data_IF_817498677081
#
_entry.id   IF_817498677081
#
_cell.length_a   1.000
_cell.length_b   1.000
_cell.length_c   1.000
_cell.angle_alpha   90.00
_cell.angle_beta   90.00
_cell.angle_gamma   90.00
#
_symmetry.space_group_name_H-M   'P 1'
#
loop_
_entity.id
_entity.type
_entity.pdbx_description
1 polymer ?
#
# COMPACT_ATOMS: atom_id res chain seq x y z
N UNK A 1 -19.32 0.62 -2.96
CA UNK A 1 -18.90 0.19 -1.73
C UNK A 1 -17.76 0.87 -0.69
N UNK A 2 -18.49 0.49 0.60
CA UNK A 2 -17.24 1.83 1.52
C UNK A 2 -16.18 1.61 1.00
N UNK A 3 -15.83 2.88 1.98
CA UNK A 3 -13.98 2.54 1.82
C UNK A 3 -13.34 1.95 2.33
N UNK A 4 -13.72 1.84 3.83
CA UNK A 4 -13.44 0.28 5.35
C UNK A 4 -13.78 -0.66 4.17
N UNK A 5 -14.56 -0.68 3.77
CA UNK A 5 -14.79 -2.55 3.38
C UNK A 5 -14.11 -2.76 1.61
N UNK A 6 -13.67 -1.78 1.32
CA UNK A 6 -12.12 -1.61 0.01
C UNK A 6 -11.35 -2.52 0.83
N UNK A 7 -10.53 -1.53 1.60
CA UNK A 7 -9.15 -1.46 2.71
C UNK A 7 -9.30 -3.17 3.26
N UNK A 8 -10.61 -3.68 3.76
CA UNK A 8 -10.70 -4.87 4.47
C UNK A 8 -10.75 -5.69 3.51
N UNK A 9 -11.21 -5.85 1.79
CA UNK A 9 -11.09 -6.69 1.39
C UNK A 9 -9.75 -7.09 0.81
N UNK A 10 -8.95 -6.01 0.78
CA UNK A 10 -7.57 -6.48 0.70
C UNK A 10 -6.58 -7.49 0.89
N UNK A 11 -5.63 -8.28 0.29
CA UNK A 11 -4.80 -8.73 1.01
C UNK A 11 -4.07 -7.67 1.81
N UNK A 12 -2.59 -8.38 2.60
CA UNK A 12 -1.93 -7.56 3.67
C UNK A 12 -0.76 -7.04 2.46
N UNK A 13 -0.17 -7.54 1.34
CA UNK A 13 0.45 -7.00 0.08
C UNK A 13 -0.30 -6.10 -0.57
N UNK A 14 -1.41 -6.14 -1.03
CA UNK A 14 -2.39 -5.28 -1.29
C UNK A 14 -2.23 -4.05 -0.68
N UNK A 15 -2.85 -3.85 0.72
CA UNK A 15 -3.23 -2.84 1.93
C UNK A 15 -1.16 -2.27 2.22
N UNK A 16 -0.10 -3.28 2.23
CA UNK A 16 0.83 -2.32 2.30
C UNK A 16 1.15 -1.89 0.99
N UNK A 17 0.70 -2.66 -0.27
CA UNK A 17 0.84 -1.27 -1.87
C UNK A 17 0.85 -0.29 -1.25
N UNK A 18 -0.28 0.10 -1.46
CA UNK A 18 -1.23 1.42 -0.86
C UNK A 18 -0.63 1.88 0.12
N UNK A 19 -0.19 1.77 1.38
CA UNK A 19 0.51 2.24 1.69
C UNK A 19 1.63 3.08 1.84
N UNK A 20 1.88 2.36 1.31
CA UNK A 20 3.41 2.43 0.26
C UNK A 20 3.18 4.07 -0.44
N UNK A 21 2.69 3.80 -1.25
CA UNK A 21 1.80 4.96 -2.05
C UNK A 21 1.35 6.23 -2.08
N UNK A 22 0.53 5.96 -0.75
CA UNK A 22 -0.31 7.23 0.17
C UNK A 22 0.58 7.94 0.73
N UNK A 23 2.03 7.49 1.28
CA UNK A 23 2.98 8.22 1.60
C UNK A 23 3.71 8.91 0.89
N UNK A 24 4.50 8.25 -0.53
CA UNK A 24 4.98 8.96 -1.59
C UNK A 24 4.29 10.33 -1.69
N UNK A 25 2.54 9.70 -2.18
CA UNK A 25 1.44 11.20 -2.62
C UNK A 25 1.80 12.14 -1.27
N UNK A 26 1.96 12.02 0.42
CA UNK A 26 1.84 13.20 1.05
C UNK A 26 3.10 13.49 1.06
N UNK A 27 4.72 12.79 0.95
CA UNK A 27 5.94 12.97 0.32
C UNK A 27 6.32 14.39 -0.47
N UNK A 28 5.67 13.93 -1.48
CA UNK A 28 4.77 14.89 -3.03
C UNK A 28 4.09 16.10 -2.67
N UNK A 29 3.23 16.43 -1.66
CA UNK A 29 2.08 16.93 -1.39
C UNK A 29 1.31 17.29 -2.53
N UNK A 30 0.90 15.85 -2.94
CA UNK A 30 -0.39 15.74 -4.03
C UNK A 30 -1.63 15.22 -2.96
N UNK A 31 -2.60 16.21 -2.97
CA UNK A 31 -4.12 15.94 -2.10
C UNK A 31 -3.75 15.69 -0.83
N UNK A 32 -2.96 16.23 -0.10
CA UNK A 32 -2.62 16.03 0.86
C UNK A 32 -3.71 15.51 2.04
N UNK A 33 -5.05 16.28 2.06
CA UNK A 33 -6.26 15.94 2.89
C UNK A 33 -6.51 14.72 2.58
N UNK A 34 -6.68 14.49 1.47
CA UNK A 34 -7.34 13.46 0.96
C UNK A 34 -6.42 11.84 1.48
N UNK A 35 -4.80 12.53 1.20
CA UNK A 35 -3.81 10.79 1.30
C UNK A 35 -4.02 11.02 2.78
N UNK A 36 -4.04 12.00 3.30
CA UNK A 36 -3.59 11.63 5.76
C UNK A 36 -5.50 10.94 5.41
N UNK A 37 -6.16 10.83 5.03
CA UNK A 37 -7.74 10.54 5.28
C UNK A 37 -7.49 9.04 4.77
N UNK A 38 -6.96 8.79 3.57
CA UNK A 38 -6.88 7.13 3.02
C UNK A 38 -5.84 6.55 4.06
N UNK A 39 -4.52 7.48 4.55
CA UNK A 39 -3.85 6.95 5.37
C UNK A 39 -4.19 6.16 6.75
N UNK A 40 -4.93 6.85 7.36
CA UNK A 40 -5.93 6.98 8.40
C UNK A 40 -6.66 5.51 8.64
N UNK A 41 -7.45 5.15 7.27
CA UNK A 41 -8.35 4.35 6.89
C UNK A 41 -7.56 2.94 7.10
N UNK A 42 -6.34 2.97 6.02
CA UNK A 42 -5.08 1.97 6.15
C UNK A 42 -4.79 1.51 7.14
N UNK A 43 -4.06 2.56 8.25
CA UNK A 43 -3.75 2.44 9.19
C UNK A 43 -4.53 1.56 10.22
N UNK A 44 -5.73 1.93 10.21
CA UNK A 44 -6.82 1.30 11.40
C UNK A 44 -6.93 -0.56 10.72
N UNK A 45 -6.79 -0.51 9.31
CA UNK A 45 -6.64 -1.85 9.63
C UNK A 45 -5.89 -2.15 9.50
N UNK A 46 -4.76 -1.80 9.16
CA UNK A 46 -3.82 -2.88 9.89
C UNK A 46 -3.19 -3.03 11.25
N UNK A 47 -3.86 -1.81 11.99
CA UNK A 47 -4.46 -2.45 13.23
C UNK A 47 -5.13 -3.36 13.81
N UNK A 48 -6.12 -3.25 13.08
CA UNK A 48 -7.37 -4.58 13.10
C UNK A 48 -6.89 -5.97 12.83
N UNK A 49 -5.45 -6.16 11.87
CA UNK A 49 -5.24 -7.11 11.82
C UNK A 49 -3.76 -7.79 12.65
N UNK A 50 -3.54 -6.29 13.30
CA UNK A 50 -2.34 -6.78 14.15
C UNK A 50 -0.85 -6.90 13.83
N UNK A 51 -1.09 -5.65 12.61
CA UNK A 51 0.47 -5.30 11.77
C UNK A 51 0.63 -4.18 12.11
N UNK A 52 1.78 -4.03 12.40
CA UNK A 52 2.59 -2.24 12.65
C UNK A 52 2.67 -1.94 11.56
N UNK A 53 2.68 -0.69 11.81
CA UNK A 53 3.10 -0.19 10.85
C UNK A 53 4.43 0.03 9.60
N UNK A 54 5.36 -0.87 10.69
CA UNK A 54 7.15 -1.07 10.16
C UNK A 54 6.62 -2.32 9.10
N UNK A 55 5.70 -3.00 10.08
CA UNK A 55 6.00 -4.50 8.58
C UNK A 55 5.01 -4.12 7.60
N UNK A 56 3.76 -3.38 7.59
CA UNK A 56 2.91 -2.79 6.35
C UNK A 56 3.81 -2.66 5.52
N UNK A 57 4.93 -1.64 5.77
CA UNK A 57 5.82 -0.53 4.95
C UNK A 57 6.33 -1.84 4.08
N UNK A 58 7.15 -2.76 4.86
CA UNK A 58 8.12 -3.86 4.54
C UNK A 58 7.33 -4.22 3.46
N UNK A 59 6.13 -5.37 3.99
CA UNK A 59 5.37 -5.79 3.09
C UNK A 59 5.00 -5.36 1.87
N UNK A 60 4.25 -3.86 1.92
CA UNK A 60 4.60 -3.57 0.75
C UNK A 60 5.67 -2.84 -0.46
N UNK A 61 6.64 -2.81 -0.15
CA UNK A 61 8.04 -2.38 -0.16
C UNK A 61 8.42 -4.05 -1.09
N UNK A 62 8.24 -4.73 -0.33
CA UNK A 62 8.67 -6.08 -0.71
C UNK A 62 8.19 -6.81 -2.15
N UNK A 63 6.90 -6.21 -1.85
CA UNK A 63 5.74 -6.75 -2.79
C UNK A 63 5.86 -6.09 -4.19
N UNK A 64 6.20 -4.43 -3.89
CA UNK A 64 6.55 -3.79 -5.21
C UNK A 64 7.62 -4.13 -5.92
N UNK A 65 8.82 -4.51 -5.21
CA UNK A 65 10.26 -5.24 -5.86
C UNK A 65 10.13 -6.07 -6.43
N UNK A 66 8.94 -7.06 -6.02
CA UNK A 66 8.95 -8.43 -6.33
C UNK A 66 8.09 -8.51 -7.85
N UNK A 67 7.22 -7.60 -8.29
CA UNK A 67 6.07 -7.44 -9.62
C UNK A 67 7.24 -6.55 -10.28
N UNK A 68 7.84 -5.61 -9.92
CA UNK A 68 9.06 -4.53 -10.47
C UNK A 68 10.26 -6.05 -11.52
N UNK A 69 10.66 -6.33 -10.91
CA UNK A 69 11.58 -7.47 -10.78
C UNK A 69 10.92 -8.91 -12.00
N UNK A 70 9.41 -9.01 -11.82
CA UNK A 70 8.96 -9.75 -12.43
C UNK A 70 8.69 -9.38 -13.65
N UNK A 71 8.13 -7.87 -14.15
CA UNK A 71 7.95 -7.49 -14.99
C UNK A 71 9.37 -7.12 -15.87
N UNK A 72 10.52 -6.60 -15.18
CA UNK A 72 11.74 -6.64 -15.96
C UNK A 72 11.89 -7.88 -16.39
N UNK A 73 11.72 -8.99 -16.28
CA UNK A 73 12.18 -10.25 -16.80
C UNK A 73 11.13 -10.44 -18.03
N UNK A 74 9.84 -10.29 -17.94
CA UNK A 74 9.23 -10.48 -19.27
C UNK A 74 9.94 -9.63 -20.16
N UNK A 75 9.95 -8.28 -20.21
CA UNK A 75 10.32 -7.62 -21.18
C UNK A 75 11.73 -7.65 -21.53
N UNK A 76 12.87 -8.40 -20.93
CA UNK A 76 13.84 -8.98 -21.57
C UNK A 76 14.02 -10.45 -22.22
N UNK A 77 12.77 -11.01 -21.92
CA UNK A 77 12.32 -12.19 -22.40
C UNK A 77 11.64 -12.22 -23.88
N UNK A 78 11.07 -10.92 -24.14
CA UNK A 78 10.12 -10.34 -25.23
C UNK A 78 11.65 -10.02 -26.39
#
# INVERSE_FOLDING_TARGET
>A
MNRRNFYRSLSNELLGCFYCYIQEKINKGVLINTMLFEKHLIEKEAKSRGISLIELRIIGYWFIQKEMNATEDENNRS
#
